data_IF_806431332923
#
_entry.id   IF_806431332923
#
_cell.length_a   1.000
_cell.length_b   1.000
_cell.length_c   1.000
_cell.angle_alpha   90.00
_cell.angle_beta   90.00
_cell.angle_gamma   90.00
#
_symmetry.space_group_name_H-M   'P 1'
#
loop_
_entity.id
_entity.type
_entity.pdbx_description
1 polymer ?
#
# COMPACT_ATOMS: atom_id res chain seq x y z
N UNK A 1 7.33 15.95 15.60
CA UNK A 1 8.23 15.61 16.79
C UNK A 1 8.32 13.84 16.61
N UNK A 2 9.24 12.90 16.77
CA UNK A 2 9.45 12.02 17.25
C UNK A 2 8.08 11.08 17.33
N UNK A 3 7.56 11.23 18.05
CA UNK A 3 6.28 10.63 18.50
C UNK A 3 5.31 10.60 16.85
N UNK A 4 5.12 11.68 16.31
CA UNK A 4 4.39 11.73 15.36
C UNK A 4 4.80 10.93 13.93
N UNK A 5 6.42 10.97 14.05
CA UNK A 5 6.79 10.30 12.97
C UNK A 5 6.83 8.61 13.21
N UNK A 6 7.12 8.33 14.28
CA UNK A 6 6.82 6.91 14.61
C UNK A 6 5.53 6.16 14.67
N UNK A 7 4.02 7.23 14.67
CA UNK A 7 2.78 6.90 14.30
C UNK A 7 2.97 6.69 12.87
N UNK A 8 3.67 7.27 12.07
CA UNK A 8 3.04 7.47 10.55
C UNK A 8 3.70 6.12 10.04
N UNK A 9 5.25 5.74 10.63
CA UNK A 9 5.64 4.58 10.17
C UNK A 9 4.84 3.08 10.69
N UNK A 10 3.79 3.47 11.76
CA UNK A 10 3.34 2.07 12.52
C UNK A 10 2.49 2.19 11.35
N UNK A 11 1.46 3.00 11.18
CA UNK A 11 0.24 3.37 10.55
C UNK A 11 0.60 2.53 8.68
N UNK A 12 1.96 3.52 8.02
CA UNK A 12 2.29 2.68 6.84
C UNK A 12 2.46 1.23 7.01
N UNK A 13 2.84 0.97 8.18
CA UNK A 13 3.11 -1.24 8.03
C UNK A 13 2.07 -1.45 8.43
N UNK A 14 0.95 -1.10 9.06
CA UNK A 14 -0.28 -1.60 9.33
C UNK A 14 -1.11 -1.58 7.86
N UNK A 15 -0.95 -0.61 6.69
CA UNK A 15 -1.68 -0.87 5.48
C UNK A 15 -0.85 -1.33 5.02
N UNK A 16 0.08 -1.73 4.70
CA UNK A 16 1.20 -2.82 3.87
C UNK A 16 0.29 -4.28 4.41
N UNK A 17 0.46 -4.40 5.99
CA UNK A 17 0.05 -5.93 6.22
C UNK A 17 -1.53 -6.17 6.34
N UNK A 18 -2.23 -5.12 6.29
CA UNK A 18 -3.53 -5.28 5.96
C UNK A 18 -4.54 -6.46 5.63
N UNK A 19 -5.42 -7.12 5.30
CA UNK A 19 -5.99 -7.80 4.60
C UNK A 19 -7.02 -7.33 3.98
N UNK A 20 -7.65 -6.44 4.46
CA UNK A 20 -8.70 -5.86 4.04
C UNK A 20 -8.86 -4.39 3.28
N UNK A 21 -9.70 -4.74 2.32
CA UNK A 21 -9.44 -3.38 1.02
C UNK A 21 -10.10 -2.39 1.69
N UNK A 22 -11.16 -1.96 2.72
CA UNK A 22 -11.70 -0.80 2.79
C UNK A 22 -10.79 -0.18 4.43
N UNK A 23 -9.76 -0.65 4.51
CA UNK A 23 -8.98 -0.22 5.82
C UNK A 23 -7.81 0.51 4.60
N UNK A 24 -7.51 -0.19 3.34
CA UNK A 24 -6.86 0.54 2.61
C UNK A 24 -7.09 1.43 1.93
N UNK A 25 -8.57 1.65 1.81
CA UNK A 25 -8.86 2.52 1.47
C UNK A 25 -9.10 4.03 2.02
N UNK A 26 -9.23 3.65 2.94
CA UNK A 26 -9.44 4.67 4.46
C UNK A 26 -8.45 5.75 4.54
N UNK A 27 -7.38 4.62 4.53
CA UNK A 27 -5.79 4.59 4.52
C UNK A 27 -5.66 5.92 3.62
N UNK A 28 -6.25 5.39 2.23
CA UNK A 28 -5.45 6.44 1.42
C UNK A 28 -6.01 7.79 0.88
N UNK A 29 -7.11 7.95 1.52
CA UNK A 29 -7.99 8.31 1.64
C UNK A 29 -7.97 9.56 2.44
N UNK A 30 -7.42 9.13 3.73
CA UNK A 30 -7.01 9.99 4.49
C UNK A 30 -6.00 10.53 4.36
N UNK A 31 -4.90 10.36 4.11
CA UNK A 31 -3.83 11.26 3.41
C UNK A 31 -3.26 11.29 2.14
N UNK A 32 -4.62 11.39 1.49
CA UNK A 32 -4.72 11.91 -0.21
C UNK A 32 -3.68 11.59 -0.61
N UNK A 33 -3.20 9.93 -0.88
CA UNK A 33 -2.13 9.13 -1.18
C UNK A 33 -2.41 8.34 -2.58
N UNK A 34 -2.16 9.07 -3.66
CA UNK A 34 -2.22 9.16 -5.32
C UNK A 34 -0.99 7.77 -6.05
N UNK A 35 -0.09 7.24 -5.09
CA UNK A 35 0.54 6.38 -5.96
C UNK A 35 1.18 5.55 -4.60
N UNK A 36 0.97 4.20 -5.14
CA UNK A 36 1.16 3.03 -4.22
C UNK A 36 2.74 2.35 -4.75
N UNK A 37 3.90 2.05 -3.77
CA UNK A 37 4.89 1.58 -4.44
C UNK A 37 4.82 0.01 -3.65
N UNK A 38 5.13 -1.04 -4.44
CA UNK A 38 5.17 -2.37 -3.86
C UNK A 38 6.44 -3.01 -4.71
N UNK A 39 7.51 -2.68 -3.98
CA UNK A 39 8.95 -3.52 -4.55
C UNK A 39 9.40 -4.71 -4.05
N UNK A 40 10.61 -4.89 -3.65
CA UNK A 40 11.58 -5.69 -2.75
C UNK A 40 11.35 -5.66 -1.53
N UNK A 41 12.08 -4.66 -1.51
CA UNK A 41 11.74 -3.91 -0.23
C UNK A 41 10.64 -4.27 0.73
N UNK A 42 9.37 -3.80 0.13
CA UNK A 42 8.05 -3.82 0.71
C UNK A 42 7.74 -5.15 1.05
N UNK A 43 8.21 -6.42 0.02
CA UNK A 43 8.03 -7.66 0.05
C UNK A 43 8.25 -8.31 1.16
N UNK A 44 9.90 -8.14 1.16
CA UNK A 44 10.48 -8.28 2.42
C UNK A 44 10.55 -8.12 3.67
N UNK A 45 9.56 -6.99 3.96
CA UNK A 45 9.41 -6.32 5.15
C UNK A 45 7.78 -6.64 5.57
N UNK A 46 6.95 -6.53 4.73
CA UNK A 46 5.36 -6.66 4.89
C UNK A 46 4.91 -8.54 4.98
N UNK A 47 3.93 -8.75 5.02
CA UNK A 47 3.49 -10.03 5.52
C UNK A 47 2.86 -10.05 4.03
N UNK A 48 2.99 -11.52 3.01
CA UNK A 48 2.89 -11.78 2.05
C UNK A 48 1.05 -11.52 1.90
N UNK A 49 0.37 -12.20 2.68
CA UNK A 49 -1.11 -11.98 2.38
C UNK A 49 -0.92 -10.34 2.09
N UNK A 50 -0.80 -9.78 2.95
CA UNK A 50 -0.75 -7.89 2.87
C UNK A 50 -0.53 -7.55 1.70
N UNK A 51 0.47 -7.69 0.63
CA UNK A 51 1.06 -7.51 -0.36
C UNK A 51 0.33 -7.95 -1.56
N UNK A 52 -0.36 -9.41 -1.01
CA UNK A 52 -1.09 -9.91 -1.84
C UNK A 52 -2.12 -9.27 -2.49
N UNK A 53 -2.99 -8.01 -1.34
CA UNK A 53 -3.82 -7.73 -2.18
C UNK A 53 -4.25 -6.51 -3.37
N UNK A 54 -2.63 -5.78 -3.28
CA UNK A 54 -2.37 -5.12 -4.51
C UNK A 54 -2.69 -5.65 -5.60
N UNK A 55 -2.03 -6.79 -5.56
CA UNK A 55 -2.70 -7.73 -6.74
C UNK A 55 -4.35 -8.30 -7.44
N UNK A 56 -4.49 -8.29 -6.00
CA UNK A 56 -5.85 -9.05 -5.87
C UNK A 56 -7.38 -7.44 -6.49
N UNK A 57 -6.76 -6.30 -6.04
CA UNK A 57 -7.82 -5.11 -6.35
C UNK A 57 -7.12 -4.01 -7.21
N UNK A 58 -6.64 -4.68 -8.32
CA UNK A 58 -5.67 -4.09 -9.13
C UNK A 58 -6.72 -4.28 -10.47
N UNK A 59 -7.15 -2.68 -10.64
CA UNK A 59 -8.42 -2.43 -11.03
C UNK A 59 -9.52 -1.80 -10.42
N UNK A 60 -9.46 -2.19 -9.69
CA UNK A 60 -11.24 -2.30 -8.56
C UNK A 60 -10.34 -0.28 -7.91
N UNK A 61 -9.71 -0.52 -7.16
CA UNK A 61 -9.26 0.03 -5.72
C UNK A 61 -7.88 1.06 -6.58
N UNK A 62 -7.37 0.26 -7.05
CA UNK A 62 -6.51 1.14 -7.75
C UNK A 62 -5.80 0.44 -9.04
N UNK A 63 -4.94 1.25 -9.68
CA UNK A 63 -4.40 0.44 -11.14
C UNK A 63 -2.89 0.22 -10.94
N UNK A 64 -2.54 -1.05 -11.29
CA UNK A 64 -0.95 -0.95 -11.96
C UNK A 64 -0.46 -0.02 -13.04
N UNK A 65 0.14 1.29 -13.17
CA UNK A 65 0.72 1.75 -14.04
C UNK A 65 1.91 1.46 -14.25
N UNK A 66 2.91 1.10 -13.59
CA UNK A 66 4.64 0.82 -13.50
C UNK A 66 4.70 -0.71 -13.47
N UNK A 67 5.47 -1.31 -13.85
CA UNK A 67 5.93 -2.85 -13.81
C UNK A 67 7.10 -3.18 -14.08
N UNK A 68 8.17 -3.50 -13.41
CA UNK A 68 9.60 -3.92 -13.57
C UNK A 68 9.87 -4.71 -12.85
N UNK A 69 10.27 -6.01 -13.29
CA UNK A 69 11.02 -6.90 -12.29
C UNK A 69 9.85 -7.12 -11.12
N UNK A 70 10.36 -6.90 -9.76
CA UNK A 70 9.52 -7.29 -8.56
C UNK A 70 8.78 -6.21 -8.27
N UNK A 71 9.07 -4.64 -8.53
CA UNK A 71 8.66 -3.59 -8.58
C UNK A 71 7.24 -3.42 -9.10
N UNK A 72 6.54 -2.92 -8.71
CA UNK A 72 4.91 -2.35 -8.56
C UNK A 72 4.17 -1.22 -8.70
N UNK A 73 4.11 -0.18 -9.50
CA UNK A 73 3.35 0.60 -8.77
C UNK A 73 2.55 1.16 -9.33
N UNK A 74 1.13 1.38 -8.49
CA UNK A 74 -0.34 1.91 -8.28
C UNK A 74 -0.75 3.26 -8.17
N UNK A 75 -1.58 3.42 -9.17
CA UNK A 75 -2.15 4.56 -8.89
C UNK A 75 -3.50 4.73 -8.24
N UNK A 76 -3.85 5.13 -7.29
CA UNK A 76 -5.00 5.44 -6.35
C UNK A 76 -6.18 5.40 -7.29
N UNK A 77 -7.33 5.10 -7.35
CA UNK A 77 -8.42 4.95 -8.32
C UNK A 77 -9.56 6.21 -7.33
N UNK A 78 -9.89 7.25 -7.66
CA UNK A 78 -10.70 8.10 -7.16
C UNK A 78 -12.19 7.37 -6.62
#
# INVERSE_FOLDING_TARGET
TSIQVQDRVNQVGEFYNSLTAEYARDFLKKYGVRYIIVGQLERAAYVPDGIAKFEQFDGTLWRSVYRDGQTVIYEVLP
#
